data_IF_914106892726
#
_entry.id   IF_914106892726
#
_cell.length_a   1.000
_cell.length_b   1.000
_cell.length_c   1.000
_cell.angle_alpha   90.00
_cell.angle_beta   90.00
_cell.angle_gamma   90.00
#
_symmetry.space_group_name_H-M   'P 1'
#
loop_
_entity.id
_entity.type
_entity.pdbx_description
1 polymer ?
#
# COMPACT_ATOMS: atom_id res chain seq x y z
N UNK A 1 -66.76 -33.47 -41.71
CA UNK A 1 -66.13 -33.93 -40.14
C UNK A 1 -65.09 -33.00 -39.80
N UNK A 2 -65.60 -32.88 -38.75
CA UNK A 2 -64.74 -31.53 -37.82
C UNK A 2 -63.42 -31.91 -37.54
N UNK A 3 -62.80 -30.74 -37.59
CA UNK A 3 -61.35 -30.95 -36.48
C UNK A 3 -60.97 -29.46 -36.69
N UNK A 4 -61.08 -29.07 -35.53
CA UNK A 4 -60.83 -27.49 -34.55
C UNK A 4 -59.73 -27.75 -34.24
N UNK A 5 -59.03 -26.50 -34.94
CA UNK A 5 -57.63 -26.11 -34.71
C UNK A 5 -57.70 -25.05 -33.74
N UNK A 6 -57.94 -25.59 -32.06
CA UNK A 6 -57.83 -24.15 -31.55
C UNK A 6 -55.62 -24.17 -31.34
N UNK A 7 -55.38 -23.33 -31.47
CA UNK A 7 -54.10 -23.13 -30.67
C UNK A 7 -53.92 -21.68 -29.78
N UNK A 8 -53.49 -22.19 -28.88
CA UNK A 8 -53.61 -21.00 -27.52
C UNK A 8 -52.53 -19.75 -27.88
N UNK A 9 -52.66 -18.37 -27.71
CA UNK A 9 -51.76 -17.74 -27.70
C UNK A 9 -51.58 -17.43 -26.16
N UNK A 10 -50.09 -18.04 -26.29
CA UNK A 10 -49.10 -18.04 -24.65
C UNK A 10 -48.82 -16.40 -24.64
N UNK A 11 -49.36 -15.54 -24.12
CA UNK A 11 -49.33 -14.08 -23.82
C UNK A 11 -48.00 -14.48 -22.87
N UNK A 12 -46.44 -14.03 -23.17
CA UNK A 12 -45.38 -13.92 -22.29
C UNK A 12 -45.72 -12.70 -21.94
N UNK A 13 -45.71 -12.60 -20.85
CA UNK A 13 -45.75 -11.35 -19.76
C UNK A 13 -44.33 -10.94 -19.55
N UNK A 14 -43.61 -10.05 -20.42
CA UNK A 14 -42.62 -9.42 -19.43
C UNK A 14 -42.32 -8.82 -18.47
N UNK A 15 -42.47 -9.76 -17.42
CA UNK A 15 -42.31 -9.13 -16.03
C UNK A 15 -40.72 -8.25 -16.12
N UNK A 16 -40.77 -7.06 -16.27
CA UNK A 16 -39.17 -6.29 -16.19
C UNK A 16 -39.05 -6.22 -14.71
N UNK A 17 -38.29 -7.03 -14.29
CA UNK A 17 -37.79 -6.90 -13.01
C UNK A 17 -37.33 -5.49 -12.71
N UNK A 18 -37.19 -5.31 -11.43
CA UNK A 18 -36.61 -3.38 -11.98
C UNK A 18 -35.18 -3.85 -11.19
N UNK A 19 -34.45 -3.05 -12.26
CA UNK A 19 -32.74 -3.08 -12.06
C UNK A 19 -32.83 -2.13 -10.74
N UNK A 20 -32.59 -3.20 -9.97
CA UNK A 20 -32.21 -2.71 -8.72
C UNK A 20 -30.48 -1.78 -9.14
N UNK A 21 -30.80 -0.55 -9.05
CA UNK A 21 -29.68 0.54 -9.20
C UNK A 21 -29.03 0.54 -7.89
N UNK A 22 -27.51 -0.08 -8.37
CA UNK A 22 -26.70 -0.49 -7.77
C UNK A 22 -26.15 0.64 -7.38
N UNK A 23 -26.39 1.29 -5.89
CA UNK A 23 -25.47 2.90 -5.80
C UNK A 23 -24.10 2.23 -5.85
N UNK A 24 -23.44 3.00 -6.58
CA UNK A 24 -22.05 3.30 -6.82
C UNK A 24 -21.31 3.17 -5.16
N UNK A 25 -20.06 2.48 -5.19
CA UNK A 25 -19.54 2.39 -3.52
C UNK A 25 -19.15 3.72 -3.36
N UNK A 26 -19.56 3.89 -1.95
CA UNK A 26 -18.84 5.50 -1.55
C UNK A 26 -16.80 5.48 -2.05
N UNK A 27 -16.88 7.08 -2.54
CA UNK A 27 -15.60 7.57 -2.21
C UNK A 27 -14.64 6.71 -1.62
N UNK A 28 -13.20 6.61 -1.65
CA UNK A 28 -12.36 6.55 -0.97
C UNK A 28 -12.18 6.95 -0.04
N UNK A 29 -11.81 6.79 1.36
CA UNK A 29 -11.46 7.59 2.37
C UNK A 29 -10.25 8.27 2.36
N UNK A 30 -9.99 9.78 2.73
CA UNK A 30 -9.34 10.54 2.41
C UNK A 30 -7.36 9.74 2.82
N UNK A 31 -6.57 10.70 2.09
CA UNK A 31 -5.06 9.96 2.53
C UNK A 31 -4.88 10.83 4.26
N UNK A 32 -4.21 10.31 4.99
CA UNK A 32 -3.76 10.86 6.07
C UNK A 32 -3.13 12.37 5.96
N UNK A 33 -3.27 13.40 6.66
CA UNK A 33 -2.50 14.53 6.41
C UNK A 33 -1.38 14.76 7.11
N UNK A 34 -0.29 15.69 5.92
CA UNK A 34 0.91 16.10 6.99
C UNK A 34 0.88 16.68 8.05
N UNK A 35 2.31 15.99 8.74
CA UNK A 35 1.67 16.80 10.03
C UNK A 35 2.83 18.40 10.11
N UNK A 36 3.02 19.05 10.94
CA UNK A 36 3.71 20.49 11.16
C UNK A 36 4.94 20.12 11.55
N UNK A 37 5.56 19.09 12.03
CA UNK A 37 6.93 18.44 11.81
C UNK A 37 7.06 17.10 11.13
N UNK A 38 8.39 16.98 11.30
CA UNK A 38 8.60 15.87 10.47
C UNK A 38 9.32 14.79 12.10
N UNK A 39 9.54 13.80 11.20
CA UNK A 39 10.27 12.50 12.25
C UNK A 39 11.39 13.38 12.64
N UNK A 40 11.60 12.62 14.05
CA UNK A 40 12.68 13.22 14.63
C UNK A 40 14.39 11.98 14.06
N UNK A 41 15.60 12.25 14.05
CA UNK A 41 16.29 11.28 14.45
C UNK A 41 16.22 9.91 15.67
N UNK A 42 15.77 10.26 16.70
CA UNK A 42 15.08 9.43 17.72
C UNK A 42 14.29 8.54 17.17
N UNK A 43 13.28 9.04 16.85
CA UNK A 43 11.97 8.20 15.85
C UNK A 43 12.60 7.50 15.11
N UNK A 44 13.17 7.61 13.86
CA UNK A 44 13.74 7.25 13.11
C UNK A 44 14.51 5.73 13.45
N UNK A 45 15.96 6.39 14.55
CA UNK A 45 16.25 4.87 15.46
C UNK A 45 15.24 4.13 15.70
N UNK A 46 14.40 4.66 16.95
CA UNK A 46 13.42 3.52 17.39
C UNK A 46 12.65 2.73 16.20
N UNK A 47 12.14 3.33 14.84
CA UNK A 47 11.47 2.45 13.92
C UNK A 47 12.27 1.72 12.83
N UNK A 48 13.75 1.65 13.17
CA UNK A 48 15.07 0.95 12.15
C UNK A 48 14.98 0.25 13.28
N UNK A 49 15.28 0.19 14.11
CA UNK A 49 15.79 -1.09 15.75
C UNK A 49 14.47 -2.38 15.27
N UNK A 50 13.25 -1.79 15.76
CA UNK A 50 12.07 -2.16 15.51
C UNK A 50 12.01 -3.22 14.06
N UNK A 51 12.06 -2.78 13.12
CA UNK A 51 12.17 -3.34 11.83
C UNK A 51 13.17 -4.42 11.46
N UNK A 52 14.73 -3.82 11.93
CA UNK A 52 15.66 -4.69 12.10
C UNK A 52 15.47 -5.83 12.81
N UNK A 53 14.54 -6.01 14.34
CA UNK A 53 14.37 -7.51 15.02
C UNK A 53 13.72 -8.16 14.12
N UNK A 54 12.46 -7.51 14.05
CA UNK A 54 11.68 -8.48 13.02
C UNK A 54 12.08 -9.20 12.22
N UNK A 55 13.13 -8.09 11.15
CA UNK A 55 14.14 -9.15 9.86
C UNK A 55 14.61 -10.38 10.57
N UNK A 56 15.21 -10.18 11.79
CA UNK A 56 16.78 -10.40 12.38
C UNK A 56 15.44 -11.90 12.84
N UNK A 57 14.69 -11.69 13.44
CA UNK A 57 13.79 -12.74 14.37
C UNK A 57 12.78 -13.62 12.83
N UNK A 58 12.73 -13.32 11.47
CA UNK A 58 12.60 -14.09 10.68
C UNK A 58 13.81 -14.50 9.48
N UNK A 59 15.24 -14.42 10.37
CA UNK A 59 16.27 -14.73 9.08
C UNK A 59 16.39 -13.81 7.67
N UNK A 60 15.70 -12.62 7.38
CA UNK A 60 16.14 -11.79 6.50
C UNK A 60 17.12 -10.84 6.54
N UNK A 61 17.46 -10.68 5.62
CA UNK A 61 18.74 -9.38 5.35
C UNK A 61 18.43 -8.29 4.20
N UNK A 62 18.21 -7.46 5.12
CA UNK A 62 17.40 -6.07 4.45
C UNK A 62 17.25 -4.78 4.37
N UNK A 63 17.15 -3.96 3.70
CA UNK A 63 17.74 -2.45 3.87
C UNK A 63 16.50 -2.03 4.20
N UNK A 64 16.45 -1.27 5.43
CA UNK A 64 15.34 -0.23 6.33
C UNK A 64 16.04 1.54 6.09
N UNK A 65 15.11 2.19 5.51
CA UNK A 65 15.28 3.36 4.91
C UNK A 65 14.08 4.28 5.68
N UNK A 66 14.44 4.99 6.34
CA UNK A 66 13.77 6.57 7.22
C UNK A 66 13.43 7.18 6.22
N UNK A 67 12.62 8.43 6.11
CA UNK A 67 12.38 9.52 5.06
C UNK A 67 11.25 10.42 5.89
N UNK A 68 11.59 11.96 6.14
CA UNK A 68 10.94 12.98 6.26
C UNK A 68 9.92 13.15 5.62
N UNK A 69 8.44 13.33 5.79
CA UNK A 69 7.65 13.97 4.78
C UNK A 69 7.53 14.45 3.29
N UNK A 70 8.60 14.61 3.29
CA UNK A 70 9.07 15.75 2.07
C UNK A 70 9.46 14.40 1.15
N UNK A 71 10.01 13.18 1.85
CA UNK A 71 11.16 12.45 0.89
C UNK A 71 12.70 12.56 0.93
N UNK A 72 13.04 13.36 2.44
CA UNK A 72 14.31 13.33 2.40
C UNK A 72 14.92 12.07 3.20
N UNK A 73 16.10 11.66 3.38
CA UNK A 73 16.59 10.59 4.25
C UNK A 73 17.08 11.28 5.23
N UNK A 74 16.32 10.77 6.50
CA UNK A 74 16.68 10.73 8.23
C UNK A 74 17.76 9.69 8.57
N UNK A 75 17.48 8.66 7.83
CA UNK A 75 18.16 7.13 8.56
C UNK A 75 18.50 6.00 7.11
N UNK A 76 19.07 5.56 7.32
CA UNK A 76 19.44 3.97 6.28
C UNK A 76 20.05 3.25 6.63
N UNK A 77 19.60 2.18 7.11
CA UNK A 77 20.66 0.69 7.29
C UNK A 77 20.42 -0.03 6.78
N UNK A 78 21.81 -0.68 6.37
CA UNK A 78 21.48 -1.97 5.33
C UNK A 78 22.51 -3.14 6.06
N UNK A 79 21.59 -4.51 6.87
CA UNK A 79 21.84 -5.57 7.19
C UNK A 79 22.93 -6.07 6.42
N UNK A 80 23.91 -6.71 7.16
CA UNK A 80 25.11 -7.77 6.29
C UNK A 80 24.06 -8.72 5.39
N UNK A 81 24.58 -8.92 4.45
CA UNK A 81 24.11 -10.08 3.39
C UNK A 81 22.78 -9.69 2.76
N UNK A 82 22.28 -8.16 2.87
CA UNK A 82 21.39 -7.83 2.34
C UNK A 82 22.12 -7.27 0.46
N UNK A 83 20.91 -7.86 -0.11
CA UNK A 83 20.82 -6.95 -2.14
C UNK A 83 21.61 -5.95 -2.01
N UNK A 84 22.27 -5.50 -2.91
CA UNK A 84 23.07 -4.38 -3.20
C UNK A 84 21.65 -3.44 -3.99
N UNK A 85 21.03 -4.16 -4.74
CA UNK A 85 20.35 -3.19 -5.40
C UNK A 85 18.92 -3.16 -4.49
N UNK A 86 18.63 -3.26 -3.05
CA UNK A 86 17.69 -3.17 -1.98
C UNK A 86 17.58 -1.50 -1.22
N UNK A 87 19.12 -0.84 -1.29
CA UNK A 87 19.37 0.25 -1.29
C UNK A 87 18.73 1.68 -1.64
N UNK A 88 18.09 1.51 -2.89
CA UNK A 88 17.90 2.39 -4.09
C UNK A 88 16.15 2.02 -3.87
N UNK A 89 15.95 0.62 -4.11
CA UNK A 89 14.27 0.17 -3.66
C UNK A 89 13.74 0.58 -2.37
N UNK A 90 14.42 0.16 -1.18
CA UNK A 90 14.19 1.14 -0.06
C UNK A 90 13.62 2.37 0.13
N UNK A 91 14.95 3.35 -0.17
CA UNK A 91 14.16 4.41 -0.17
C UNK A 91 13.22 4.73 -1.39
N UNK A 92 13.41 4.31 -2.58
CA UNK A 92 12.08 4.16 -3.53
C UNK A 92 10.73 4.50 -2.80
N UNK A 93 11.05 3.07 -2.18
CA UNK A 93 9.65 2.90 -1.07
C UNK A 93 9.10 3.54 -0.41
N UNK A 94 10.22 4.30 0.37
CA UNK A 94 9.72 5.34 1.61
C UNK A 94 9.20 6.53 1.04
N UNK A 95 9.94 6.91 0.06
CA UNK A 95 9.59 8.16 -0.97
C UNK A 95 7.84 8.01 -1.34
N UNK A 96 8.18 6.82 -1.52
CA UNK A 96 6.55 6.39 -2.26
C UNK A 96 5.81 7.12 -1.53
N UNK A 97 5.82 6.33 -0.13
CA UNK A 97 4.78 6.24 0.61
C UNK A 97 4.61 7.75 0.97
N UNK A 98 5.38 8.30 1.86
CA UNK A 98 5.82 9.57 2.19
C UNK A 98 4.92 10.55 0.77
N UNK A 99 5.09 10.55 -0.26
CA UNK A 99 4.29 11.85 -1.13
C UNK A 99 3.28 11.46 -1.74
N UNK A 100 2.73 10.38 -1.72
CA UNK A 100 1.79 9.90 -2.15
C UNK A 100 0.47 9.70 -0.64
N UNK A 101 1.51 9.64 0.17
CA UNK A 101 0.64 9.86 1.40
C UNK A 101 -0.56 8.36 1.68
N UNK A 102 0.50 7.41 1.35
CA UNK A 102 -0.39 5.83 1.21
C UNK A 102 0.38 4.41 0.78
N UNK A 103 0.95 3.58 1.80
CA UNK A 103 1.51 2.67 1.46
C UNK A 103 1.67 2.31 -0.14
N UNK A 104 2.82 1.59 -0.48
CA UNK A 104 3.34 1.21 -1.81
C UNK A 104 2.65 -0.14 -2.02
N UNK A 105 1.96 -0.93 -1.40
CA UNK A 105 0.98 -1.44 -1.17
C UNK A 105 -0.33 -1.61 -1.73
N UNK A 106 -0.62 -0.17 -1.92
CA UNK A 106 -2.17 -0.01 -2.46
C UNK A 106 -1.36 0.44 -3.99
N UNK A 107 -0.48 0.50 -4.29
CA UNK A 107 0.06 0.72 -5.53
C UNK A 107 0.39 -0.40 -6.03
N UNK A 108 0.83 -1.65 -5.52
CA UNK A 108 1.60 -2.76 -6.07
C UNK A 108 0.00 -3.48 -6.39
N UNK A 109 -1.27 -3.25 -5.50
CA UNK A 109 -2.34 -3.49 -5.98
C UNK A 109 -3.40 -3.20 -7.13
N UNK A 110 -2.73 -1.46 -7.29
CA UNK A 110 -3.19 -1.27 -8.60
C UNK A 110 -2.87 -1.74 -9.65
N UNK A 111 -1.34 -1.67 -9.82
CA UNK A 111 -0.71 -2.58 -10.73
C UNK A 111 -1.30 -4.16 -11.20
N UNK A 112 -1.45 -4.42 -10.02
CA UNK A 112 -2.32 -6.25 -10.20
C UNK A 112 -3.43 -6.06 -10.73
N UNK A 113 -4.29 -5.24 -10.68
CA UNK A 113 -5.62 -4.79 -10.71
C UNK A 113 -5.63 -4.45 -12.58
N UNK A 114 -4.44 -4.12 -12.99
CA UNK A 114 -4.16 -3.72 -14.28
C UNK A 114 -4.48 -2.35 -14.88
N UNK A 115 -4.06 -1.42 -13.51
CA UNK A 115 -4.22 0.49 -13.57
C UNK A 115 -2.81 0.75 -13.29
N UNK A 116 -1.93 0.17 -14.69
CA UNK A 116 -0.84 0.44 -14.70
C UNK A 116 0.00 2.14 -14.71
N UNK A 117 -1.12 3.41 -15.06
CA UNK A 117 -0.44 4.74 -14.98
C UNK A 117 -0.68 4.94 -13.63
N UNK A 118 -0.64 4.04 -12.64
CA UNK A 118 -0.07 4.04 -10.95
C UNK A 118 1.46 4.26 -10.83
N UNK A 119 2.08 3.72 -12.05
CA UNK A 119 3.62 3.60 -12.10
C UNK A 119 4.49 4.62 -12.85
N UNK A 120 3.62 5.48 -13.81
CA UNK A 120 3.79 6.46 -14.66
C UNK A 120 4.29 7.48 -13.96
N UNK A 121 3.93 7.72 -12.26
CA UNK A 121 4.36 8.93 -11.64
C UNK A 121 5.65 8.83 -11.25
N UNK A 122 6.28 7.86 -10.98
CA UNK A 122 8.13 7.16 -10.85
C UNK A 122 8.07 6.82 -9.22
N UNK A 123 6.38 6.58 -8.62
CA UNK A 123 5.91 5.87 -7.43
C UNK A 123 6.61 3.84 -8.07
N UNK A 124 7.05 3.46 -6.45
CA UNK A 124 7.76 2.15 -6.36
C UNK A 124 6.38 1.49 -6.04
N UNK A 125 5.43 0.87 -6.86
CA UNK A 125 4.38 -0.12 -6.90
C UNK A 125 4.87 -1.34 -6.43
N UNK A 126 5.52 -1.53 -5.14
CA UNK A 126 5.94 -2.90 -4.58
C UNK A 126 6.28 -2.55 -3.12
N UNK A 127 5.30 -3.35 -2.30
CA UNK A 127 4.97 -3.43 -1.29
C UNK A 127 6.25 -3.70 -0.54
N UNK A 128 6.15 -2.60 1.13
CA UNK A 128 7.63 -2.49 1.94
C UNK A 128 7.86 -1.03 2.18
N UNK A 129 6.91 -0.29 1.76
CA UNK A 129 6.74 1.16 1.75
C UNK A 129 5.34 1.74 3.13
N UNK A 130 5.43 2.22 3.48
CA UNK A 130 4.89 2.70 4.80
C UNK A 130 4.92 3.88 5.70
N UNK A 131 3.66 4.00 5.75
CA UNK A 131 3.45 5.48 6.26
C UNK A 131 4.14 5.64 7.82
N UNK A 132 4.69 6.58 8.27
CA UNK A 132 4.98 7.13 9.88
C UNK A 132 4.19 8.10 10.90
N UNK A 133 3.27 7.50 10.95
CA UNK A 133 2.04 8.51 12.18
C UNK A 133 2.58 9.18 13.32
N UNK A 134 1.78 10.03 13.54
CA UNK A 134 1.51 10.37 14.90
C UNK A 134 0.29 11.51 14.72
N UNK A 135 -0.27 11.18 16.13
CA UNK A 135 -2.14 11.86 16.15
C UNK A 135 -2.63 12.04 14.65
N UNK A 136 -2.57 10.64 13.59
CA UNK A 136 -3.02 10.35 12.47
C UNK A 136 -2.54 11.28 11.43
N UNK A 137 -1.56 11.99 11.79
CA UNK A 137 -0.58 12.58 10.54
C UNK A 137 0.81 12.39 10.17
N UNK A 138 0.85 12.26 8.85
CA UNK A 138 2.19 12.19 8.47
C UNK A 138 3.53 12.56 9.01
N UNK A 139 4.07 12.34 9.92
CA UNK A 139 5.77 12.70 9.53
C UNK A 139 7.14 12.11 9.58
N UNK A 140 6.30 11.57 8.19
CA UNK A 140 7.50 10.72 7.81
C UNK A 140 7.09 9.14 6.51
N UNK A 141 7.66 8.44 6.50
CA UNK A 141 7.55 7.45 5.96
C UNK A 141 8.96 6.20 5.61
N UNK A 142 8.43 5.04 6.21
CA UNK A 142 9.60 3.45 6.52
C UNK A 142 9.60 2.97 4.77
N UNK A 143 10.88 2.81 4.26
CA UNK A 143 10.81 1.70 3.12
C UNK A 143 11.76 0.45 3.35
N UNK A 144 11.72 -0.83 3.54
CA UNK A 144 12.12 -1.82 3.69
C UNK A 144 12.37 -2.46 2.35
N UNK A 145 13.37 -3.25 2.07
CA UNK A 145 13.61 -3.94 1.12
C UNK A 145 15.34 -5.21 1.49
N UNK A 146 14.47 -6.38 0.91
CA UNK A 146 15.49 -7.37 0.60
C UNK A 146 15.06 -8.58 0.75
N UNK A 147 13.89 -9.21 1.13
CA UNK A 147 13.18 -9.95 1.21
C UNK A 147 11.91 -10.09 -0.40
N UNK A 148 11.22 -11.03 -0.32
CA UNK A 148 9.77 -11.07 -1.10
C UNK A 148 8.78 -9.13 -0.59
N UNK A 149 8.42 -8.94 -1.96
CA UNK A 149 7.48 -7.46 -1.36
C UNK A 149 6.34 -7.87 0.08
N UNK A 150 5.75 -9.48 0.17
CA UNK A 150 4.69 -9.37 1.31
C UNK A 150 5.97 -9.19 2.97
N UNK A 151 7.34 -9.57 2.52
CA UNK A 151 7.94 -10.27 3.85
C UNK A 151 8.40 -8.16 4.06
N UNK A 152 8.67 -7.61 3.31
CA UNK A 152 9.14 -5.77 3.31
C UNK A 152 7.98 -5.40 3.99
N UNK A 153 6.86 -5.78 3.67
CA UNK A 153 5.44 -5.15 4.06
C UNK A 153 5.32 -5.56 5.59
N UNK A 154 5.85 -7.06 6.15
CA UNK A 154 5.41 -7.26 7.55
C UNK A 154 6.18 -6.21 8.13
N UNK A 155 7.69 -6.52 7.61
CA UNK A 155 8.54 -5.30 8.64
C UNK A 155 7.98 -4.08 8.84
N UNK A 156 8.19 -3.29 7.74
CA UNK A 156 7.44 -1.74 7.48
C UNK A 156 6.68 -1.67 7.97
N UNK A 157 5.48 -2.74 8.33
CA UNK A 157 4.07 -2.58 8.89
C UNK A 157 4.14 -2.75 10.65
N UNK A 158 5.21 -3.64 11.25
CA UNK A 158 5.36 -4.25 12.37
C UNK A 158 6.11 -2.83 12.69
N UNK A 159 7.22 -2.15 12.16
CA UNK A 159 7.95 -1.12 12.86
C UNK A 159 7.11 0.42 12.46
N UNK A 160 6.48 0.82 11.46
CA UNK A 160 5.42 1.69 11.58
C UNK A 160 4.09 2.02 12.73
N UNK A 161 3.81 0.82 13.21
CA UNK A 161 3.10 0.66 14.62
C UNK A 161 3.52 0.87 15.56
N UNK A 162 5.09 0.97 15.58
CA UNK A 162 5.73 1.43 17.32
C UNK A 162 5.40 2.79 17.64
N UNK A 163 5.61 3.76 16.06
CA UNK A 163 5.21 5.16 16.53
C UNK A 163 3.91 5.53 17.16
N UNK A 164 3.28 6.35 17.84
CA UNK A 164 2.42 6.60 18.63
C UNK A 164 2.53 8.16 18.38
#
# INVERSE_FOLDING_TARGET
MRKSLTLIAAGLCLAGAPALAQTAPPPPAPHPAYSGRVITLAEAKSVVAAAEAVARKNGWSMVITVVESNGAVVLSEKMDGAQYGSEEVALKKARTAANFRRPTSEFQNAVKAGTLNAIFTGAMAIEGGELLLVDGKIVGAIGVSGGSAPEDGIVARAAAATLR
#
